data_IF_490272132512
#
_entry.id   IF_490272132512
#
_cell.length_a   1.000
_cell.length_b   1.000
_cell.length_c   1.000
_cell.angle_alpha   90.00
_cell.angle_beta   90.00
_cell.angle_gamma   90.00
#
_symmetry.space_group_name_H-M   'P 1'
#
loop_
_entity.id
_entity.type
_entity.pdbx_description
1 polymer ?
#
# COMPACT_ATOMS: atom_id res chain seq x y z
N UNK A 1 -43.43 -47.37 -25.43
CA UNK A 1 -43.95 -47.94 -25.09
C UNK A 1 -45.25 -46.77 -24.69
N UNK A 2 -46.73 -47.37 -24.25
CA UNK A 2 -47.66 -46.20 -24.86
C UNK A 2 -49.12 -46.99 -24.28
N UNK A 3 -49.56 -46.48 -23.15
CA UNK A 3 -51.04 -47.16 -22.24
C UNK A 3 -51.77 -47.20 -23.67
N UNK A 4 -52.22 -48.64 -23.73
CA UNK A 4 -53.14 -49.34 -25.07
C UNK A 4 -54.56 -49.07 -24.44
N UNK A 5 -54.80 -49.07 -23.43
CA UNK A 5 -55.80 -48.73 -22.65
C UNK A 5 -56.38 -48.10 -21.32
N UNK A 6 -57.43 -48.10 -20.33
CA UNK A 6 -57.52 -47.34 -19.45
C UNK A 6 -57.65 -45.57 -19.82
N UNK A 7 -58.06 -44.74 -18.60
CA UNK A 7 -57.75 -43.32 -18.50
C UNK A 7 -56.49 -42.14 -19.23
N UNK A 8 -55.52 -43.03 -19.03
CA UNK A 8 -54.34 -42.68 -19.84
C UNK A 8 -53.68 -43.08 -21.28
N UNK A 9 -54.98 -44.13 -21.70
CA UNK A 9 -54.92 -43.72 -23.00
C UNK A 9 -53.59 -43.38 -24.17
N UNK A 10 -52.67 -43.81 -24.54
CA UNK A 10 -51.91 -42.96 -25.34
C UNK A 10 -51.07 -42.40 -25.26
N UNK A 11 -50.78 -42.03 -23.26
CA UNK A 11 -49.94 -41.33 -22.83
C UNK A 11 -48.68 -42.24 -23.14
N UNK A 12 -47.52 -42.04 -22.49
CA UNK A 12 -46.17 -41.94 -22.30
C UNK A 12 -46.12 -42.66 -21.25
N UNK A 13 -46.09 -41.56 -19.97
CA UNK A 13 -45.83 -41.22 -18.82
C UNK A 13 -47.06 -40.80 -18.11
N UNK A 14 -47.20 -42.12 -16.97
CA UNK A 14 -48.12 -42.10 -16.15
C UNK A 14 -48.20 -40.67 -14.74
N UNK A 15 -49.61 -40.26 -14.37
CA UNK A 15 -49.65 -38.88 -13.78
C UNK A 15 -48.16 -38.85 -12.56
N UNK A 16 -48.33 -40.35 -12.08
CA UNK A 16 -47.20 -40.36 -10.94
C UNK A 16 -45.80 -40.25 -10.93
N UNK A 17 -45.72 -40.69 -11.92
CA UNK A 17 -44.16 -40.59 -12.83
C UNK A 17 -43.91 -38.77 -13.36
N UNK A 18 -44.95 -38.59 -13.58
CA UNK A 18 -45.09 -36.88 -13.93
C UNK A 18 -44.68 -36.05 -12.51
N UNK A 19 -45.56 -36.41 -12.01
CA UNK A 19 -45.66 -35.54 -10.65
C UNK A 19 -44.06 -35.64 -10.12
N UNK A 20 -43.41 -37.06 -9.65
CA UNK A 20 -42.24 -37.59 -9.44
C UNK A 20 -41.06 -36.80 -10.49
N UNK A 21 -41.17 -36.65 -11.11
CA UNK A 21 -40.17 -35.74 -12.27
C UNK A 21 -40.52 -34.28 -11.78
N UNK A 22 -41.59 -33.99 -11.50
CA UNK A 22 -41.72 -32.36 -11.02
C UNK A 22 -40.79 -31.95 -9.66
N UNK A 23 -41.12 -32.89 -8.86
CA UNK A 23 -40.65 -32.54 -7.66
C UNK A 23 -38.91 -32.90 -7.44
N UNK A 24 -39.18 -33.86 -8.61
CA UNK A 24 -37.46 -34.46 -8.85
C UNK A 24 -36.88 -33.06 -9.47
N UNK A 25 -37.14 -32.30 -10.40
CA UNK A 25 -36.38 -30.53 -10.77
C UNK A 25 -36.95 -29.39 -9.94
N UNK A 26 -37.95 -29.76 -9.26
CA UNK A 26 -37.73 -28.63 -7.94
C UNK A 26 -37.21 -28.96 -7.10
N UNK A 27 -36.72 -30.08 -6.52
CA UNK A 27 -35.85 -30.28 -5.35
C UNK A 27 -34.10 -29.90 -5.92
N UNK A 28 -33.63 -30.31 -7.16
CA UNK A 28 -32.42 -29.83 -7.82
C UNK A 28 -32.68 -28.54 -8.06
N UNK A 29 -33.47 -27.72 -8.42
CA UNK A 29 -33.08 -26.02 -8.69
C UNK A 29 -33.18 -25.90 -7.55
N UNK A 30 -33.69 -25.98 -6.33
CA UNK A 30 -33.18 -25.21 -4.91
C UNK A 30 -32.19 -25.36 -4.56
N UNK A 31 -31.20 -26.20 -4.70
CA UNK A 31 -30.08 -26.25 -4.64
C UNK A 31 -29.30 -24.82 -5.34
N UNK A 32 -29.47 -25.10 -6.35
CA UNK A 32 -28.76 -24.47 -7.17
C UNK A 32 -29.46 -22.84 -7.37
N UNK A 33 -30.73 -22.64 -6.80
CA UNK A 33 -30.48 -20.94 -6.34
C UNK A 33 -29.84 -20.77 -5.26
N UNK A 34 -29.23 -22.02 -4.38
CA UNK A 34 -28.61 -21.52 -2.91
C UNK A 34 -27.16 -20.82 -3.08
N UNK A 35 -26.78 -21.62 -4.17
CA UNK A 35 -25.68 -21.68 -5.02
C UNK A 35 -25.17 -20.48 -6.24
N UNK A 36 -26.42 -19.92 -6.59
CA UNK A 36 -25.84 -18.83 -7.37
C UNK A 36 -26.46 -17.29 -6.60
N UNK A 37 -27.17 -17.88 -5.49
CA UNK A 37 -27.34 -16.36 -4.35
C UNK A 37 -25.49 -16.19 -3.77
N UNK A 38 -24.83 -16.98 -3.33
CA UNK A 38 -23.72 -17.13 -2.61
C UNK A 38 -22.72 -16.33 -3.85
N UNK A 39 -22.34 -17.11 -4.83
CA UNK A 39 -21.78 -15.87 -6.08
C UNK A 39 -22.17 -14.74 -6.49
N UNK A 40 -23.31 -14.62 -6.67
CA UNK A 40 -23.58 -12.76 -6.37
C UNK A 40 -23.19 -12.04 -5.06
N UNK A 41 -23.24 -13.20 -3.57
CA UNK A 41 -22.86 -12.38 -3.25
C UNK A 41 -21.27 -11.87 -3.06
N UNK A 42 -20.70 -12.86 -3.37
CA UNK A 42 -19.53 -13.16 -3.56
C UNK A 42 -18.79 -11.91 -4.50
N UNK A 43 -19.78 -11.79 -5.33
CA UNK A 43 -19.41 -10.46 -6.82
C UNK A 43 -18.95 -9.59 -6.13
N UNK A 44 -20.50 -8.53 -5.14
CA UNK A 44 -20.87 -7.63 -4.50
C UNK A 44 -19.63 -7.23 -3.54
N UNK A 45 -19.21 -8.45 -2.69
CA UNK A 45 -17.86 -8.06 -1.52
C UNK A 45 -17.03 -7.48 -2.42
N UNK A 46 -16.30 -8.78 -3.64
CA UNK A 46 -15.26 -7.99 -4.26
C UNK A 46 -15.62 -6.75 -5.01
N UNK A 47 -16.22 -6.45 -5.38
CA UNK A 47 -16.69 -5.10 -6.01
C UNK A 47 -16.53 -4.24 -4.94
N UNK A 48 -16.46 -3.97 -3.34
CA UNK A 48 -16.54 -3.19 -2.52
C UNK A 48 -15.21 -2.85 -2.05
N UNK A 49 -14.86 -4.32 -2.20
CA UNK A 49 -13.15 -4.17 -2.06
C UNK A 49 -12.11 -3.68 -2.83
N UNK A 50 -12.68 -3.88 -4.10
CA UNK A 50 -12.14 -3.44 -5.21
C UNK A 50 -12.39 -1.73 -5.27
N UNK A 51 -13.61 -1.51 -4.57
CA UNK A 51 -13.60 0.36 -4.66
C UNK A 51 -12.70 0.67 -4.17
N UNK A 52 -12.55 0.00 -2.09
CA UNK A 52 -11.39 0.64 -1.58
C UNK A 52 -10.67 0.73 -1.97
N UNK A 53 -9.89 -0.32 -2.62
CA UNK A 53 -8.61 -0.64 -3.04
C UNK A 53 -8.24 0.78 -4.01
N UNK A 54 -8.87 1.04 -4.90
CA UNK A 54 -8.91 2.15 -5.65
C UNK A 54 -8.73 3.54 -4.79
N UNK A 55 -9.50 3.91 -3.91
CA UNK A 55 -9.76 5.21 -2.63
C UNK A 55 -8.68 5.16 -2.35
N UNK A 56 -7.74 3.63 -1.52
CA UNK A 56 -6.48 4.12 -1.51
C UNK A 56 -5.57 4.38 -2.16
N UNK A 57 -4.90 3.71 -3.42
CA UNK A 57 -4.82 4.03 -4.51
C UNK A 57 -4.44 5.57 -4.87
N UNK A 58 -5.37 6.20 -4.94
CA UNK A 58 -5.50 7.44 -5.21
C UNK A 58 -4.96 7.98 -4.16
N UNK A 59 -5.12 8.21 -3.17
CA UNK A 59 -4.35 8.36 -1.88
C UNK A 59 -3.22 8.36 -2.02
N UNK A 60 -2.80 6.94 -2.00
CA UNK A 60 -1.33 7.23 -1.73
C UNK A 60 -0.15 7.56 -3.28
N UNK A 61 -1.35 7.79 -4.31
CA UNK A 61 -0.26 8.59 -5.32
C UNK A 61 -0.35 10.20 -5.10
N UNK A 62 -1.41 10.55 -4.70
CA UNK A 62 -1.38 11.57 -3.87
C UNK A 62 -0.43 12.31 -3.13
N UNK A 63 -0.26 11.19 -2.02
CA UNK A 63 0.89 11.55 -1.20
C UNK A 63 2.54 11.27 -1.69
N UNK A 64 2.63 10.34 -2.55
CA UNK A 64 3.47 10.43 -3.31
C UNK A 64 3.80 11.74 -4.25
N UNK A 65 2.83 12.27 -5.19
CA UNK A 65 3.54 13.60 -5.89
C UNK A 65 3.88 14.33 -5.14
N UNK A 66 3.32 14.87 -3.70
CA UNK A 66 3.68 15.91 -2.86
C UNK A 66 4.88 15.69 -2.63
N UNK A 67 5.38 14.47 -2.00
CA UNK A 67 6.86 13.99 -1.26
C UNK A 67 7.45 14.00 -2.49
N UNK A 68 7.52 13.56 -3.82
CA UNK A 68 8.08 13.71 -4.99
C UNK A 68 8.38 15.29 -5.26
N UNK A 69 7.73 16.33 -5.27
CA UNK A 69 7.52 17.66 -5.09
C UNK A 69 8.52 18.23 -4.05
N UNK A 70 8.15 17.85 -2.60
CA UNK A 70 9.17 18.37 -1.62
C UNK A 70 10.22 17.51 -1.75
N UNK A 71 10.84 16.61 -2.29
CA UNK A 71 12.38 16.29 -2.74
C UNK A 71 12.76 16.85 -4.25
N UNK A 72 12.29 17.11 -5.10
CA UNK A 72 12.73 18.25 -6.06
C UNK A 72 12.82 19.20 -5.46
N UNK A 73 12.21 19.94 -4.83
CA UNK A 73 12.14 21.02 -3.84
C UNK A 73 13.85 21.22 -2.92
N UNK A 74 13.82 20.54 -2.34
CA UNK A 74 15.31 20.24 -1.25
C UNK A 74 16.07 19.94 -2.67
N UNK A 75 16.28 19.08 -3.60
CA UNK A 75 17.26 18.95 -4.27
C UNK A 75 17.65 20.01 -4.80
N UNK A 76 17.03 21.02 -5.55
CA UNK A 76 17.26 22.27 -5.99
C UNK A 76 17.75 23.32 -4.59
N UNK A 77 17.33 23.10 -3.61
CA UNK A 77 17.70 23.95 -2.55
C UNK A 77 18.71 23.50 -2.01
N UNK A 78 19.63 22.49 -2.03
CA UNK A 78 20.88 21.79 -1.68
C UNK A 78 22.04 22.06 -3.16
N UNK A 79 21.19 22.24 -4.18
CA UNK A 79 22.27 23.00 -5.33
C UNK A 79 21.76 24.79 -5.34
N UNK A 80 21.51 24.86 -4.83
CA UNK A 80 21.69 26.55 -4.32
C UNK A 80 22.72 26.74 -3.41
N UNK A 81 22.76 25.92 -2.30
CA UNK A 81 23.79 25.72 -1.21
C UNK A 81 24.92 25.15 -1.85
N UNK A 82 24.99 24.35 -2.24
CA UNK A 82 26.47 23.57 -3.11
C UNK A 82 26.27 24.34 -4.60
N UNK A 83 26.51 25.49 -5.09
CA UNK A 83 26.89 26.39 -5.65
C UNK A 83 27.82 25.61 -6.46
N UNK A 84 27.87 24.83 -7.58
CA UNK A 84 28.72 23.66 -7.93
C UNK A 84 29.64 24.28 -8.76
N UNK A 85 29.78 25.56 -9.09
CA UNK A 85 30.94 26.55 -9.73
C UNK A 85 31.10 27.96 -9.50
N UNK A 86 31.23 28.14 -8.02
CA UNK A 86 32.01 29.72 -7.17
C UNK A 86 32.93 28.87 -6.29
N UNK A 87 34.09 28.76 -6.03
CA UNK A 87 35.52 28.70 -5.65
C UNK A 87 34.98 29.48 -4.05
N UNK A 88 33.85 29.63 -3.60
CA UNK A 88 33.21 30.59 -1.99
C UNK A 88 32.31 29.65 -1.26
N UNK A 89 32.75 29.12 -0.35
CA UNK A 89 32.46 28.59 0.69
C UNK A 89 31.77 29.48 1.43
N UNK A 90 30.17 29.12 1.82
CA UNK A 90 30.08 29.79 2.58
C UNK A 90 30.40 30.24 4.27
N UNK A 91 30.21 31.38 4.62
CA UNK A 91 31.12 31.69 6.02
C UNK A 91 30.23 30.42 6.94
N UNK A 92 29.48 30.21 7.45
CA UNK A 92 28.42 29.00 7.71
C UNK A 92 29.45 27.66 7.47
N UNK A 93 29.61 26.78 5.69
CA UNK A 93 30.21 25.73 5.23
C UNK A 93 31.79 26.01 6.34
N UNK A 94 32.57 27.33 6.03
CA UNK A 94 33.75 27.58 6.67
C UNK A 94 33.67 26.97 8.22
N UNK A 95 32.89 27.42 9.03
CA UNK A 95 32.72 27.66 10.62
C UNK A 95 32.10 25.73 11.10
N UNK A 96 31.68 25.27 10.41
CA UNK A 96 31.72 24.06 10.09
C UNK A 96 32.84 23.31 10.03
N UNK A 97 33.59 23.22 8.80
CA UNK A 97 34.52 22.72 9.20
C UNK A 97 35.55 23.17 9.88
N UNK A 98 36.22 24.15 10.48
CA UNK A 98 37.01 24.25 11.29
C UNK A 98 36.11 24.10 12.96
N UNK A 99 34.95 24.21 13.00
CA UNK A 99 34.52 22.99 13.99
C UNK A 99 35.03 21.76 13.84
N UNK A 100 34.57 21.24 13.18
CA UNK A 100 35.31 19.76 12.67
C UNK A 100 36.52 19.16 12.80
N UNK A 101 37.41 20.62 12.42
CA UNK A 101 38.84 20.12 12.53
C UNK A 101 39.35 20.61 13.82
N UNK A 102 39.07 21.30 14.60
CA UNK A 102 39.39 21.62 15.80
C UNK A 102 39.51 20.54 16.60
N UNK A 103 38.17 19.30 16.45
CA UNK A 103 38.09 18.32 17.29
C UNK A 103 38.80 17.43 17.80
N UNK A 104 40.20 17.48 16.55
CA UNK A 104 40.59 16.66 16.91
C UNK A 104 41.33 15.10 17.08
N UNK A 105 40.32 14.71 17.64
CA UNK A 105 40.05 13.08 18.36
C UNK A 105 39.49 12.09 17.60
N UNK A 106 39.50 11.41 16.99
CA UNK A 106 38.32 10.21 16.58
C UNK A 106 38.31 9.29 17.14
N UNK A 107 37.03 9.66 18.18
CA UNK A 107 36.62 8.77 18.87
C UNK A 107 35.00 8.69 18.41
N UNK A 108 34.26 7.24 18.76
CA UNK A 108 32.69 7.52 18.86
C UNK A 108 32.18 8.51 19.35
N UNK A 109 32.29 9.00 20.67
CA UNK A 109 31.62 9.96 20.42
C UNK A 109 31.78 11.47 19.94
N UNK A 110 32.74 11.87 19.26
CA UNK A 110 33.43 12.94 18.33
C UNK A 110 32.69 12.55 16.79
N UNK A 111 32.81 11.05 16.36
CA UNK A 111 32.25 10.96 15.24
C UNK A 111 30.85 11.19 15.17
N UNK A 112 29.59 10.56 16.32
CA UNK A 112 28.24 10.91 16.81
C UNK A 112 28.12 12.49 16.74
N UNK A 113 28.64 13.47 17.23
CA UNK A 113 28.45 14.53 17.23
C UNK A 113 29.39 14.98 15.86
N UNK A 114 30.35 14.79 15.07
CA UNK A 114 30.64 15.31 13.37
C UNK A 114 28.90 15.16 12.69
N UNK A 115 28.36 14.13 12.56
CA UNK A 115 27.50 13.27 11.63
C UNK A 115 26.36 14.07 12.26
N UNK A 116 25.97 14.28 13.53
CA UNK A 116 25.13 15.31 13.94
C UNK A 116 24.82 16.73 13.49
N UNK A 117 26.39 17.57 13.53
CA UNK A 117 26.61 18.91 13.05
C UNK A 117 26.74 19.07 11.73
N UNK A 118 26.61 17.78 10.89
CA UNK A 118 27.14 18.12 9.63
C UNK A 118 25.28 18.00 8.89
N UNK A 119 24.40 16.84 9.62
CA UNK A 119 23.17 16.77 9.17
C UNK A 119 22.21 17.88 10.03
N UNK A 120 22.43 18.83 10.53
CA UNK A 120 21.84 20.13 11.14
C UNK A 120 22.38 21.31 10.44
N UNK A 121 23.11 21.46 10.13
CA UNK A 121 23.79 22.01 8.79
C UNK A 121 23.07 21.61 7.49
N UNK A 122 23.13 20.61 6.98
CA UNK A 122 22.00 20.45 5.69
C UNK A 122 20.71 20.45 5.73
N UNK A 123 20.35 20.63 7.02
CA UNK A 123 18.66 20.41 7.06
C UNK A 123 18.15 21.65 7.72
N UNK A 124 19.17 22.81 7.86
CA UNK A 124 18.94 24.01 8.78
C UNK A 124 17.90 23.76 9.96
N UNK A 125 17.60 23.03 10.55
CA UNK A 125 16.71 22.36 11.67
C UNK A 125 17.71 21.79 12.92
N UNK A 126 17.53 22.12 14.47
CA UNK A 126 18.32 21.57 15.58
C UNK A 126 17.49 19.42 15.95
N UNK A 127 18.38 18.92 15.71
CA UNK A 127 18.04 17.23 16.06
C UNK A 127 17.76 17.28 17.25
N UNK A 128 17.00 17.13 18.14
CA UNK A 128 16.73 16.96 19.36
C UNK A 128 16.95 15.16 20.04
N UNK A 129 16.37 14.46 18.87
CA UNK A 129 16.28 13.16 18.98
C UNK A 129 17.45 12.80 17.96
N UNK A 130 18.62 12.43 18.18
CA UNK A 130 20.10 12.27 17.60
C UNK A 130 20.44 10.40 18.46
N UNK A 131 21.08 9.46 18.05
CA UNK A 131 21.77 8.58 18.06
C UNK A 131 22.98 9.31 19.47
N UNK A 132 22.55 8.61 20.12
CA UNK A 132 23.53 8.94 21.57
C UNK A 132 24.74 8.22 21.51
N UNK A 133 25.95 8.53 21.61
CA UNK A 133 27.44 8.27 21.70
C UNK A 133 27.68 6.87 22.65
N UNK A 134 26.59 6.28 23.55
CA UNK A 134 26.65 5.27 24.58
C UNK A 134 25.83 4.07 23.90
N UNK A 135 24.95 4.48 22.71
CA UNK A 135 24.18 3.60 22.37
C UNK A 135 25.06 2.70 21.36
N UNK A 136 26.24 3.24 21.06
CA UNK A 136 27.11 2.63 19.95
C UNK A 136 28.21 2.02 20.39
N UNK A 137 28.52 2.36 21.80
CA UNK A 137 29.64 1.60 22.44
C UNK A 137 29.39 0.67 23.26
N UNK A 138 28.78 -0.56 22.35
CA UNK A 138 28.49 -2.14 22.97
C UNK A 138 29.69 -2.88 22.52
#
# INVERSE_FOLDING_TARGET
MVYSKGDQKGEILSPYLQIKAVEFFNSGLYKKRSFTQAVEDKIKELEKENLQLKKNRAKLSSCIHSFSTQVVQAKKANKSLFKEKKKKYTAEFIKLATKISNMGHISIQTTVNYTKAVFEFLIEYTLTNWVYPSTLAR
#
